data_IF_643846075855
#
_entry.id   IF_643846075855
#
_cell.length_a   1.000
_cell.length_b   1.000
_cell.length_c   1.000
_cell.angle_alpha   90.00
_cell.angle_beta   90.00
_cell.angle_gamma   90.00
#
_symmetry.space_group_name_H-M   'P 1'
#
loop_
_entity.id
_entity.type
_entity.pdbx_description
1 polymer ?
#
# COMPACT_ATOMS: atom_id res chain seq x y z
N UNK A 1 6.14 27.06 -10.11
CA UNK A 1 5.81 25.73 -8.95
C UNK A 1 6.91 25.86 -8.21
N UNK A 2 7.13 25.76 -7.18
CA UNK A 2 7.91 25.75 -5.95
C UNK A 2 8.61 24.90 -6.08
N UNK A 3 9.83 24.47 -5.87
CA UNK A 3 10.95 23.08 -6.13
C UNK A 3 10.47 22.08 -5.23
N UNK A 4 9.58 22.12 -4.20
CA UNK A 4 9.43 20.97 -3.13
C UNK A 4 7.54 20.79 -3.58
N UNK A 5 7.29 21.00 -4.51
CA UNK A 5 5.90 20.63 -4.86
C UNK A 5 6.71 19.47 -5.69
N UNK A 6 7.43 20.29 -6.77
CA UNK A 6 7.72 19.14 -7.91
C UNK A 6 8.22 17.85 -7.31
N UNK A 7 9.11 17.91 -6.32
CA UNK A 7 9.38 17.02 -5.95
C UNK A 7 8.95 16.04 -5.49
N UNK A 8 7.61 16.21 -4.76
CA UNK A 8 6.12 15.78 -3.81
C UNK A 8 5.99 15.01 -5.11
N UNK A 9 5.23 15.83 -6.19
CA UNK A 9 4.50 15.18 -7.61
C UNK A 9 5.35 13.97 -7.87
N UNK A 10 6.52 14.52 -8.51
CA UNK A 10 7.70 13.54 -8.99
C UNK A 10 7.87 11.73 -8.02
N UNK A 11 8.04 11.71 -6.50
CA UNK A 11 8.04 11.07 -5.44
C UNK A 11 6.39 10.21 -5.40
N UNK A 12 5.70 10.92 -6.10
CA UNK A 12 4.10 10.41 -5.86
C UNK A 12 4.16 9.87 -7.45
N UNK A 13 4.25 9.91 -8.40
CA UNK A 13 4.04 9.46 -9.51
C UNK A 13 5.18 8.13 -9.51
N UNK A 14 6.33 8.56 -9.01
CA UNK A 14 7.37 7.13 -9.15
C UNK A 14 6.72 6.00 -8.23
N UNK A 15 5.81 6.34 -6.80
CA UNK A 15 5.50 5.45 -6.16
C UNK A 15 4.67 4.69 -6.74
N UNK A 16 3.36 5.31 -7.16
CA UNK A 16 2.74 5.06 -8.35
C UNK A 16 2.97 3.46 -9.21
N UNK A 17 3.88 4.21 -10.01
CA UNK A 17 4.57 2.77 -10.69
C UNK A 17 5.00 1.71 -9.98
N UNK A 18 5.66 1.97 -8.72
CA UNK A 18 6.00 0.94 -8.28
C UNK A 18 5.32 -0.19 -7.72
N UNK A 19 4.00 0.51 -7.37
CA UNK A 19 3.08 0.20 -6.98
C UNK A 19 1.99 -0.64 -7.88
N UNK A 20 2.01 -0.26 -9.04
CA UNK A 20 1.47 -0.42 -10.08
C UNK A 20 1.86 -1.72 -10.37
N UNK A 21 3.10 -2.05 -10.97
CA UNK A 21 3.93 -2.98 -11.15
C UNK A 21 4.39 -4.08 -9.70
N UNK A 22 3.83 -4.08 -8.72
CA UNK A 22 4.14 -5.01 -7.88
C UNK A 22 2.84 -5.95 -8.18
N UNK A 23 1.60 -5.81 -8.88
CA UNK A 23 0.30 -6.65 -8.79
C UNK A 23 1.24 -7.86 -9.92
N UNK A 24 1.57 -7.07 -10.72
CA UNK A 24 2.48 -7.89 -12.17
C UNK A 24 3.33 -9.14 -11.61
N UNK A 25 4.45 -8.33 -10.51
CA UNK A 25 5.45 -9.18 -10.30
C UNK A 25 4.95 -10.21 -9.24
N UNK A 26 3.94 -9.70 -8.16
CA UNK A 26 3.25 -10.95 -7.32
C UNK A 26 2.32 -11.58 -8.16
N UNK A 27 2.16 -11.52 -8.80
CA UNK A 27 1.27 -12.52 -9.69
C UNK A 27 2.37 -13.41 -10.44
N UNK A 28 3.81 -13.19 -10.89
CA UNK A 28 4.54 -14.03 -11.38
C UNK A 28 5.26 -14.65 -10.19
N UNK A 29 4.91 -14.33 -9.47
CA UNK A 29 6.05 -14.82 -8.15
C UNK A 29 5.49 -16.28 -8.03
N UNK A 30 3.87 -15.96 -7.46
CA UNK A 30 3.11 -16.90 -7.28
C UNK A 30 3.29 -18.10 -8.70
N UNK A 31 3.40 -18.11 -9.68
CA UNK A 31 3.71 -19.25 -10.51
C UNK A 31 4.79 -20.02 -10.04
N UNK A 32 5.88 -19.80 -9.56
CA UNK A 32 6.94 -20.86 -9.03
C UNK A 32 6.86 -20.74 -7.26
N UNK A 33 6.27 -20.44 -6.32
CA UNK A 33 6.66 -20.49 -5.26
C UNK A 33 5.26 -20.29 -4.72
N UNK A 34 5.32 -20.77 -3.08
CA UNK A 34 3.58 -20.63 -2.41
C UNK A 34 3.33 -19.61 -1.93
N UNK A 35 2.23 -18.69 -2.01
CA UNK A 35 2.27 -17.32 -1.92
C UNK A 35 2.63 -17.04 -0.38
N UNK A 36 2.53 -17.78 0.58
CA UNK A 36 3.15 -17.54 1.94
C UNK A 36 4.63 -17.63 1.97
N UNK A 37 5.48 -17.91 1.35
CA UNK A 37 6.62 -18.09 0.48
C UNK A 37 7.22 -16.92 0.14
N UNK A 38 6.77 -16.71 -0.71
CA UNK A 38 6.44 -15.39 -1.89
C UNK A 38 6.26 -13.98 -0.80
N UNK A 39 5.51 -13.91 0.49
CA UNK A 39 5.24 -12.80 1.04
C UNK A 39 6.20 -12.95 2.08
N UNK A 40 6.55 -14.12 2.58
CA UNK A 40 7.75 -14.04 4.04
C UNK A 40 9.51 -14.04 3.29
N UNK A 41 9.57 -13.70 2.11
CA UNK A 41 11.06 -13.64 1.23
C UNK A 41 10.76 -11.94 1.04
N UNK A 42 9.84 -11.49 0.87
CA UNK A 42 9.30 -9.84 0.31
C UNK A 42 9.54 -9.39 0.84
N UNK A 43 9.06 -9.45 2.71
CA UNK A 43 9.12 -8.52 3.94
C UNK A 43 10.75 -8.74 4.65
N UNK A 44 10.48 -10.26 4.28
CA UNK A 44 12.25 -10.38 5.27
C UNK A 44 13.41 -9.03 4.43
N UNK A 45 13.10 -9.36 2.86
CA UNK A 45 14.28 -8.51 2.26
C UNK A 45 13.82 -7.41 2.30
N UNK A 46 12.57 -6.56 2.44
CA UNK A 46 12.31 -5.24 2.73
C UNK A 46 12.33 -4.91 4.07
N UNK A 47 12.37 -5.51 5.08
CA UNK A 47 12.49 -4.91 6.43
C UNK A 47 13.62 -5.22 6.92
N UNK A 48 14.39 -5.86 6.33
CA UNK A 48 16.49 -5.89 6.55
C UNK A 48 16.59 -4.38 5.78
N UNK A 49 16.60 -3.90 4.32
CA UNK A 49 16.75 -3.44 3.84
C UNK A 49 16.57 -1.93 4.55
N UNK A 50 15.08 -2.36 5.39
CA UNK A 50 14.55 -0.53 5.61
C UNK A 50 15.21 -0.56 7.33
N UNK A 51 15.36 -1.79 7.51
CA UNK A 51 16.27 -1.58 9.30
C UNK A 51 18.13 -1.20 8.83
N UNK A 52 18.43 -1.78 7.98
CA UNK A 52 20.11 -1.63 7.72
C UNK A 52 19.87 -0.01 7.37
N UNK A 53 19.16 0.77 6.64
CA UNK A 53 18.59 2.11 5.93
C UNK A 53 18.82 3.03 7.24
N UNK A 54 17.48 2.65 7.78
CA UNK A 54 17.59 3.54 9.42
C UNK A 54 18.54 3.68 10.47
N UNK A 55 19.03 2.51 10.44
CA UNK A 55 20.02 2.44 11.22
C UNK A 55 21.46 3.26 11.01
N UNK A 56 21.61 3.29 9.50
CA UNK A 56 22.40 3.82 8.87
C UNK A 56 22.67 5.21 8.80
N UNK A 57 21.43 5.76 8.87
CA UNK A 57 21.14 7.29 8.85
C UNK A 57 20.50 7.50 10.33
N UNK A 58 20.96 7.12 11.30
CA UNK A 58 20.66 6.88 12.65
C UNK A 58 19.07 7.68 13.13
N UNK A 59 18.06 7.32 12.07
CA UNK A 59 16.67 7.71 12.50
C UNK A 59 16.11 6.90 12.87
N UNK A 60 16.70 5.57 13.46
CA UNK A 60 15.89 3.97 14.29
C UNK A 60 15.92 4.70 15.49
N UNK A 61 14.70 5.05 16.08
CA UNK A 61 13.89 5.86 17.25
C UNK A 61 13.63 4.65 18.50
N UNK A 62 14.29 3.67 18.93
CA UNK A 62 14.45 2.51 19.69
C UNK A 62 13.27 2.47 20.90
N UNK A 63 13.31 4.08 21.72
CA UNK A 63 12.50 4.54 22.76
C UNK A 63 10.85 4.21 22.15
N UNK A 64 10.32 5.28 21.13
CA UNK A 64 9.71 5.04 20.45
C UNK A 64 8.94 3.66 20.00
N UNK A 65 9.65 2.51 19.47
CA UNK A 65 9.27 1.52 19.04
C UNK A 65 8.70 0.67 20.13
N UNK A 66 9.90 0.74 21.10
CA UNK A 66 9.33 -0.14 22.49
C UNK A 66 7.89 0.80 22.66
N UNK A 67 7.84 1.55 23.43
CA UNK A 67 6.81 2.10 24.00
C UNK A 67 5.22 2.12 22.76
N UNK A 68 5.68 2.19 21.70
CA UNK A 68 4.22 1.62 21.00
C UNK A 68 4.08 0.11 19.85
N UNK A 69 4.81 -0.87 20.86
CA UNK A 69 5.27 -1.81 20.21
C UNK A 69 3.78 -2.43 19.51
N UNK A 70 2.71 -2.71 20.80
CA UNK A 70 1.51 -3.60 20.24
C UNK A 70 0.68 -2.61 19.28
N UNK A 71 0.96 -1.66 19.38
CA UNK A 71 0.11 -0.71 18.07
C UNK A 71 0.89 -1.27 16.39
N UNK A 72 2.19 -1.57 16.63
CA UNK A 72 3.49 -1.72 15.62
C UNK A 72 3.19 -2.78 14.74
N UNK A 73 2.84 -3.84 15.97
CA UNK A 73 2.64 -5.34 15.90
C UNK A 73 1.11 -5.73 15.13
N UNK A 74 0.06 -5.17 15.63
CA UNK A 74 -0.74 -4.85 15.67
C UNK A 74 -1.14 -4.46 13.25
N UNK A 75 -0.73 -3.26 13.40
CA UNK A 75 -0.50 -2.99 12.07
C UNK A 75 0.29 -3.90 11.23
N UNK A 76 1.31 -3.78 12.00
CA UNK A 76 2.09 -5.47 10.98
C UNK A 76 1.56 -6.33 10.67
N UNK A 77 0.71 -7.27 11.88
CA UNK A 77 0.35 -8.10 11.24
C UNK A 77 -1.57 -8.14 10.25
N UNK A 78 -1.99 -7.19 11.09
CA UNK A 78 -3.20 -7.01 10.17
C UNK A 78 -3.29 -6.52 8.99
N UNK A 79 -3.10 -5.33 8.77
CA UNK A 79 -2.73 -4.03 8.65
C UNK A 79 -2.02 -4.93 6.95
N UNK A 80 -0.59 -4.89 7.51
CA UNK A 80 0.39 -5.09 6.05
C UNK A 80 0.64 -6.79 5.87
N UNK A 81 0.94 -7.79 6.64
CA UNK A 81 0.86 -8.93 6.48
C UNK A 81 -0.20 -9.87 5.81
N UNK A 82 -1.62 -9.29 6.75
CA UNK A 82 -2.86 -9.89 6.34
C UNK A 82 -3.44 -9.69 5.18
N UNK A 83 -2.89 -8.04 4.71
CA UNK A 83 -3.76 -7.41 3.49
C UNK A 83 -2.56 -7.78 2.43
N UNK A 84 -0.95 -8.30 2.62
CA UNK A 84 -0.73 -9.00 1.52
C UNK A 84 -0.93 -10.27 1.00
N UNK A 85 -1.00 -11.07 2.30
CA UNK A 85 -1.72 -12.49 2.17
C UNK A 85 -2.53 -12.54 1.62
N UNK A 86 -3.82 -11.78 1.81
CA UNK A 86 -4.59 -11.92 0.91
C UNK A 86 -4.43 -11.37 -0.54
N UNK A 87 -3.70 -10.52 -0.95
CA UNK A 87 -3.36 -10.61 -2.02
C UNK A 87 -2.62 -11.44 -2.87
N UNK A 88 -1.72 -11.95 -2.22
CA UNK A 88 -1.27 -13.21 -2.90
C UNK A 88 -2.15 -14.38 -2.89
N UNK A 89 -2.85 -14.47 -2.08
CA UNK A 89 -4.01 -15.91 -2.52
C UNK A 89 -5.12 -15.33 -3.47
N UNK A 90 -5.05 -13.88 -3.00
CA UNK A 90 -6.35 -13.82 -4.33
C UNK A 90 -6.09 -13.55 -5.72
N UNK A 91 -4.99 -13.41 -5.67
CA UNK A 91 -4.11 -13.46 -7.11
C UNK A 91 -3.88 -14.84 -7.85
N UNK A 92 -4.20 -16.02 -7.10
CA UNK A 92 -4.42 -17.63 -7.33
C UNK A 92 -5.64 -17.68 -8.01
N UNK A 93 -6.11 -16.88 -7.89
CA UNK A 93 -7.42 -17.17 -8.58
C UNK A 93 -8.48 -15.84 -9.61
N UNK A 94 -7.22 -14.79 -9.76
CA UNK A 94 -7.40 -13.83 -10.79
C UNK A 94 -6.43 -13.25 -11.20
N UNK A 95 -6.77 -12.39 -12.10
CA UNK A 95 -5.81 -11.65 -12.52
C UNK A 95 -5.25 -10.54 -12.05
N UNK A 96 -3.65 -9.78 -12.22
CA UNK A 96 -2.73 -8.77 -11.86
C UNK A 96 -3.51 -7.68 -12.09
N UNK A 97 -4.55 -7.12 -13.44
CA UNK A 97 -5.60 -6.79 -13.75
C UNK A 97 -6.67 -6.17 -12.86
N UNK A 98 -7.43 -7.37 -12.60
CA UNK A 98 -8.63 -7.56 -11.79
C UNK A 98 -8.21 -7.17 -10.29
N UNK A 99 -6.71 -7.86 -9.82
CA UNK A 99 -6.37 -7.40 -8.69
C UNK A 99 -6.42 -5.52 -8.42
N UNK A 100 -5.24 -4.98 -9.38
CA UNK A 100 -5.65 -3.79 -9.83
C UNK A 100 -6.58 -2.68 -9.79
N UNK A 101 -6.98 -3.47 -10.34
CA UNK A 101 -8.62 -2.62 -10.20
C UNK A 101 -9.42 -2.82 -9.02
N UNK A 102 -9.50 -3.82 -8.57
CA UNK A 102 -9.96 -3.42 -6.71
C UNK A 102 -9.09 -2.50 -6.21
N UNK A 103 -7.71 -2.46 -6.26
CA UNK A 103 -6.95 -1.54 -5.22
C UNK A 103 -7.48 0.00 -6.07
N UNK A 104 -8.21 -0.05 -7.09
CA UNK A 104 -8.04 0.99 -7.70
C UNK A 104 -9.65 1.69 -7.02
N UNK A 105 -10.33 1.04 -6.36
CA UNK A 105 -12.12 1.49 -5.50
C UNK A 105 -11.45 1.87 -4.38
N UNK A 106 -10.28 1.46 -3.88
CA UNK A 106 -9.59 1.81 -2.38
C UNK A 106 -10.09 3.60 -2.20
N UNK A 107 -9.98 4.34 -2.54
CA UNK A 107 -10.38 6.12 -2.62
C UNK A 107 -12.00 6.06 -2.08
N UNK A 108 -12.57 5.10 -3.09
CA UNK A 108 -13.82 5.16 -2.50
C UNK A 108 -14.31 5.01 -1.44
N UNK A 109 -14.06 3.63 -1.44
CA UNK A 109 -14.14 3.20 -0.30
C UNK A 109 -13.63 4.02 1.24
N UNK A 110 -13.03 4.24 1.06
CA UNK A 110 -11.76 5.33 2.19
C UNK A 110 -13.07 6.68 2.00
N UNK A 111 -13.41 6.99 1.14
CA UNK A 111 -13.99 8.20 1.47
C UNK A 111 -15.87 7.61 1.89
N UNK A 112 -16.24 7.19 2.00
CA UNK A 112 -17.44 6.19 2.29
C UNK A 112 -16.93 5.90 3.92
N UNK A 113 -15.99 5.17 4.07
CA UNK A 113 -16.11 5.53 5.33
C UNK A 113 -15.66 6.50 6.54
N UNK A 114 -14.99 7.49 5.68
CA UNK A 114 -14.83 8.75 6.45
C UNK A 114 -16.35 9.82 6.48
N UNK A 115 -16.82 9.06 5.56
CA UNK A 115 -18.21 9.72 5.19
C UNK A 115 -19.05 8.80 6.72
N UNK A 116 -19.67 7.73 7.08
CA UNK A 116 -19.60 7.14 7.86
C UNK A 116 -19.27 7.04 9.41
N UNK A 117 -18.24 7.56 9.37
CA UNK A 117 -17.30 7.20 11.06
C UNK A 117 -16.67 8.22 11.53
N UNK A 118 -16.39 9.76 10.20
CA UNK A 118 -15.87 10.45 11.11
C UNK A 118 -16.28 11.59 10.74
N UNK A 119 -18.16 11.34 9.84
CA UNK A 119 -19.33 12.14 9.67
C UNK A 119 -19.02 13.69 8.82
N UNK A 120 -17.56 13.38 7.97
CA UNK A 120 -17.52 14.34 7.03
C UNK A 120 -18.46 14.96 5.89
N UNK A 121 -18.42 15.92 5.95
CA UNK A 121 -19.40 15.91 4.27
C UNK A 121 -18.87 15.59 2.94
N UNK A 122 -19.11 15.17 2.20
CA UNK A 122 -19.17 15.20 0.67
C UNK A 122 -19.25 16.85 0.29
N UNK A 123 -17.87 16.93 -0.03
CA UNK A 123 -17.72 18.24 -0.70
C UNK A 123 -17.49 17.70 -2.76
N UNK A 124 -18.32 18.97 -2.90
CA UNK A 124 -17.79 18.66 -4.59
C UNK A 124 -16.76 18.32 -4.97
N UNK A 125 -15.72 19.01 -4.70
CA UNK A 125 -14.16 18.53 -5.37
C UNK A 125 -13.75 17.49 -4.79
N UNK A 126 -14.37 16.56 -3.91
CA UNK A 126 -14.06 15.73 -3.50
C UNK A 126 -14.38 14.18 -4.26
N UNK A 127 -16.09 14.24 -4.97
CA UNK A 127 -17.13 13.73 -5.49
C UNK A 127 -15.86 13.61 -6.98
N UNK A 128 -15.42 15.03 -7.32
CA UNK A 128 -15.51 14.95 -8.88
C UNK A 128 -13.81 14.63 -9.00
N UNK A 129 -13.12 14.54 -7.33
CA UNK A 129 -11.66 13.41 -7.52
C UNK A 129 -11.82 12.42 -7.82
N UNK A 130 -13.25 11.60 -6.97
CA UNK A 130 -13.59 10.30 -7.19
C UNK A 130 -13.66 9.49 -8.47
N UNK A 131 -14.55 10.73 -9.13
CA UNK A 131 -15.12 10.37 -10.35
C UNK A 131 -14.02 10.03 -11.45
N UNK A 132 -13.07 11.34 -11.34
CA UNK A 132 -11.98 11.03 -12.62
C UNK A 132 -10.93 9.87 -11.87
N UNK A 133 -10.59 9.62 -10.41
CA UNK A 133 -10.43 8.59 -10.92
C UNK A 133 -10.62 7.41 -10.49
N UNK A 134 -11.87 7.23 -10.93
CA UNK A 134 -12.37 6.06 -11.25
C UNK A 134 -12.17 5.94 -12.74
N UNK A 135 -13.13 7.01 -13.07
CA UNK A 135 -13.04 6.98 -14.92
C UNK A 135 -11.60 6.54 -15.47
N UNK A 136 -10.67 6.88 -14.59
CA UNK A 136 -9.23 6.58 -15.40
C UNK A 136 -9.21 4.86 -15.36
N UNK A 137 -9.94 4.46 -14.54
CA UNK A 137 -9.54 2.74 -14.10
C UNK A 137 -10.56 1.96 -15.33
N UNK A 138 -11.17 2.44 -15.91
CA UNK A 138 -12.11 1.93 -17.03
C UNK A 138 -11.98 2.27 -18.22
#
# INVERSE_FOLDING_TARGET
>A
MNKSMVYAYTGVVITMLFWGSAFNAMSYVIQYMPPLSAAAERFTIASLGLFILFTAIGKLHWVALRQNLAIYLIIGIIGIAGFNLGCFYGLQTTSAVNGALIMATTPLITLLLTILLDGEKLTLNKSIGVVFGLSGVL
#
